data_IF_048333873950
#
_entry.id   IF_048333873950
#
_cell.length_a   1.000
_cell.length_b   1.000
_cell.length_c   1.000
_cell.angle_alpha   90.00
_cell.angle_beta   90.00
_cell.angle_gamma   90.00
#
_symmetry.space_group_name_H-M   'P 1'
#
loop_
_entity.id
_entity.type
_entity.pdbx_description
1 polymer ?
#
# COMPACT_ATOMS: atom_id res chain seq x y z
N UNK A 1 8.23 -8.30 -13.66
CA UNK A 1 7.16 -7.07 -13.03
C UNK A 1 7.25 -8.57 -12.08
N UNK A 2 7.18 -7.78 -10.39
CA UNK A 2 6.62 -8.20 -9.83
C UNK A 2 5.05 -8.25 -9.12
N UNK A 3 4.29 -7.94 -9.62
CA UNK A 3 2.74 -7.68 -9.65
C UNK A 3 2.13 -7.34 -10.88
N UNK A 4 1.27 -8.12 -11.41
CA UNK A 4 0.09 -7.70 -12.69
C UNK A 4 -1.03 -8.14 -12.65
N UNK A 5 -1.66 -6.95 -12.70
CA UNK A 5 -3.49 -7.28 -12.86
C UNK A 5 -3.51 -7.29 -14.51
N UNK A 6 -4.35 -8.04 -15.18
CA UNK A 6 -5.07 -8.43 -16.82
C UNK A 6 -6.89 -8.66 -16.70
N UNK A 7 -6.97 -7.48 -16.96
CA UNK A 7 -8.72 -6.91 -17.19
C UNK A 7 -9.03 -7.66 -16.10
N UNK A 8 -8.54 -7.15 -14.40
CA UNK A 8 -9.61 -7.66 -13.47
C UNK A 8 -10.66 -7.60 -13.47
N UNK A 9 -12.05 -7.98 -12.63
CA UNK A 9 -13.16 -7.88 -12.52
C UNK A 9 -13.70 -7.63 -11.47
N UNK A 10 -14.48 -7.07 -10.33
CA UNK A 10 -14.88 -7.88 -8.83
C UNK A 10 -16.43 -7.87 -9.03
N UNK A 11 -17.22 -8.31 -8.48
CA UNK A 11 -18.58 -8.42 -8.73
C UNK A 11 -19.54 -8.54 -7.42
N UNK A 12 -20.39 -7.66 -6.59
CA UNK A 12 -20.53 -8.37 -5.81
C UNK A 12 -22.26 -8.01 -5.83
N UNK A 13 -23.00 -8.51 -5.87
CA UNK A 13 -24.57 -8.30 -5.86
C UNK A 13 -25.12 -7.78 -7.27
N UNK A 14 -24.15 -8.57 -8.26
CA UNK A 14 -24.91 -8.21 -9.49
C UNK A 14 -24.08 -6.60 -9.79
N UNK A 15 -23.53 -5.78 -8.94
CA UNK A 15 -22.81 -4.55 -9.47
C UNK A 15 -21.05 -4.77 -9.81
N UNK A 16 -20.77 -4.25 -10.25
CA UNK A 16 -19.19 -4.30 -10.47
C UNK A 16 -18.53 -2.84 -9.71
N UNK A 17 -17.62 -3.60 -8.94
CA UNK A 17 -17.15 -2.97 -7.97
C UNK A 17 -15.53 -2.31 -8.39
N UNK A 18 -15.02 -3.30 -9.11
CA UNK A 18 -13.44 -3.14 -10.53
C UNK A 18 -14.19 -3.48 -11.32
N UNK A 19 -13.98 -3.25 -12.60
CA UNK A 19 -14.49 -3.61 -13.66
C UNK A 19 -12.97 -3.04 -14.56
N UNK A 20 -12.55 -4.14 -15.50
CA UNK A 20 -11.72 -4.21 -16.65
C UNK A 20 -10.15 -3.45 -15.98
N UNK A 21 -9.64 -4.13 -15.12
CA UNK A 21 -8.72 -3.26 -14.27
C UNK A 21 -7.42 -3.55 -14.70
N UNK A 22 -6.22 -3.16 -15.20
CA UNK A 22 -5.14 -3.36 -15.49
C UNK A 22 -3.98 -2.45 -15.31
N UNK A 23 -3.02 -3.44 -14.57
CA UNK A 23 -2.02 -2.76 -13.49
C UNK A 23 -0.47 -3.34 -13.28
N UNK A 24 0.87 -3.02 -13.61
CA UNK A 24 1.88 -3.62 -13.44
C UNK A 24 2.88 -2.98 -12.74
N UNK A 25 3.54 -3.69 -11.91
CA UNK A 25 4.34 -2.92 -10.46
C UNK A 25 5.77 -3.66 -10.93
N UNK A 26 6.47 -2.94 -10.89
CA UNK A 26 7.94 -3.50 -11.11
C UNK A 26 9.13 -3.81 -9.88
N UNK A 27 9.75 -4.55 -9.25
CA UNK A 27 10.69 -4.46 -8.08
C UNK A 27 11.28 -3.28 -7.87
N UNK A 28 11.39 -2.78 -6.85
CA UNK A 28 11.40 -1.42 -6.18
C UNK A 28 10.24 -0.17 -6.95
N UNK A 29 9.41 -0.30 -7.16
CA UNK A 29 8.11 0.92 -7.52
C UNK A 29 7.15 1.06 -6.86
N UNK A 30 6.88 1.81 -7.06
CA UNK A 30 5.50 2.57 -6.28
C UNK A 30 4.78 2.72 -7.07
N UNK A 31 3.61 2.34 -6.79
CA UNK A 31 2.39 2.75 -7.58
C UNK A 31 1.08 3.08 -6.85
N UNK A 32 0.96 5.20 -6.69
CA UNK A 32 -0.15 5.07 -6.40
C UNK A 32 -1.92 4.82 -6.42
N UNK A 33 -2.81 4.48 -5.85
CA UNK A 33 -3.90 4.69 -6.69
C UNK A 33 -4.89 5.61 -5.82
N UNK A 34 -5.70 6.28 -6.62
CA UNK A 34 -5.90 7.64 -6.39
C UNK A 34 -7.41 7.22 -6.60
N UNK A 35 -8.52 8.22 -6.33
CA UNK A 35 -9.93 7.92 -6.76
C UNK A 35 -10.74 8.37 -5.61
N UNK A 36 -12.20 8.69 -5.61
CA UNK A 36 -13.28 9.50 -4.68
C UNK A 36 -13.76 8.34 -4.07
N UNK A 37 -13.92 8.57 -2.74
CA UNK A 37 -14.70 7.55 -1.69
C UNK A 37 -15.94 6.31 -2.58
N UNK A 38 -15.47 4.70 -2.08
CA UNK A 38 -16.28 4.29 -3.48
C UNK A 38 -16.28 4.14 -4.42
N UNK A 39 -14.79 4.98 -4.52
CA UNK A 39 -14.22 4.18 -6.42
C UNK A 39 -13.80 3.28 -6.75
N UNK A 40 -13.58 2.25 -5.88
CA UNK A 40 -12.99 0.39 -5.77
C UNK A 40 -11.93 0.28 -5.29
N UNK A 41 -11.26 1.68 -4.38
CA UNK A 41 -9.58 1.46 -4.23
C UNK A 41 -9.73 0.24 -3.13
N UNK A 42 -9.98 0.01 -2.14
CA UNK A 42 -9.97 -0.86 -1.39
C UNK A 42 -10.36 -2.54 -1.49
N UNK A 43 -11.37 -2.60 -2.52
CA UNK A 43 -11.78 -3.55 -3.75
C UNK A 43 -10.84 -4.24 -4.38
N UNK A 44 -10.05 -3.11 -5.17
CA UNK A 44 -8.60 -3.68 -5.65
C UNK A 44 -7.53 -4.03 -4.65
N UNK A 45 -7.18 -3.37 -3.77
CA UNK A 45 -6.16 -3.96 -3.29
C UNK A 45 -6.56 -5.07 -2.15
N UNK A 46 -7.70 -5.75 -2.23
CA UNK A 46 -8.20 -7.28 -1.85
C UNK A 46 -8.10 -7.78 -2.88
N UNK A 47 -8.39 -7.64 -4.51
CA UNK A 47 -8.72 -8.72 -5.55
C UNK A 47 -6.96 -8.78 -5.79
N UNK A 48 -5.98 -7.83 -5.84
CA UNK A 48 -4.17 -7.92 -5.88
C UNK A 48 -4.31 -8.67 -4.56
N UNK A 49 -4.36 -8.66 -3.34
CA UNK A 49 -3.74 -9.77 -2.35
C UNK A 49 -4.44 -11.34 -2.87
N UNK A 50 -5.43 -11.33 -3.17
CA UNK A 50 -6.60 -12.34 -3.65
C UNK A 50 -7.23 -12.96 -2.15
N UNK A 51 -7.84 -11.98 -1.94
CA UNK A 51 -8.86 -12.14 -0.56
C UNK A 51 -10.36 -12.16 -1.35
N UNK A 52 -10.16 -11.38 -2.65
CA UNK A 52 -11.70 -11.96 -3.56
C UNK A 52 -11.66 -12.81 -4.40
N UNK A 53 -13.10 -13.29 -4.74
CA UNK A 53 -12.92 -13.99 -5.89
C UNK A 53 -13.01 -13.15 -7.18
N UNK A 54 -12.27 -12.95 -8.45
CA UNK A 54 -12.31 -12.41 -9.83
C UNK A 54 -13.40 -13.10 -10.31
N UNK A 55 -14.37 -12.03 -11.23
CA UNK A 55 -15.11 -12.20 -12.09
C UNK A 55 -14.73 -12.70 -13.29
N UNK A 56 -13.74 -11.67 -13.48
CA UNK A 56 -13.11 -12.13 -14.83
C UNK A 56 -11.71 -11.45 -14.45
N UNK A 57 -10.86 -11.52 -15.55
CA UNK A 57 -9.36 -11.53 -15.67
C UNK A 57 -8.22 -12.40 -14.90
N UNK A 58 -6.78 -11.57 -14.02
CA UNK A 58 -6.14 -12.58 -13.36
C UNK A 58 -5.29 -11.72 -12.89
N UNK A 59 -4.74 -12.15 -11.60
CA UNK A 59 -3.58 -11.48 -10.80
C UNK A 59 -2.51 -12.78 -11.16
N UNK A 60 -1.04 -12.09 -11.96
CA UNK A 60 0.36 -12.56 -11.51
C UNK A 60 1.31 -12.31 -10.87
N UNK A 61 1.75 -12.92 -9.72
CA UNK A 61 2.57 -12.59 -8.97
C UNK A 61 3.84 -12.99 -9.29
N UNK A 62 5.04 -12.86 -9.37
CA UNK A 62 6.14 -13.05 -10.25
C UNK A 62 6.35 -14.27 -10.76
N UNK A 63 5.70 -13.51 -11.99
CA UNK A 63 5.47 -14.61 -13.32
C UNK A 63 4.38 -15.79 -13.12
N UNK A 64 4.15 -15.84 -11.90
CA UNK A 64 2.87 -16.96 -11.50
C UNK A 64 1.76 -16.58 -11.30
N UNK A 65 0.72 -17.25 -11.70
CA UNK A 65 -0.80 -16.62 -11.31
C UNK A 65 -1.01 -16.61 -9.64
N UNK A 66 -1.68 -15.64 -9.16
CA UNK A 66 -1.65 -15.43 -7.78
C UNK A 66 -2.62 -16.67 -7.10
N UNK A 67 -3.64 -17.07 -7.73
CA UNK A 67 -4.26 -18.41 -6.88
C UNK A 67 -3.38 -19.85 -6.95
N UNK A 68 -2.36 -19.99 -7.54
CA UNK A 68 -1.35 -21.29 -8.02
C UNK A 68 -0.52 -21.38 -6.40
N UNK A 69 -0.17 -20.10 -5.79
CA UNK A 69 0.51 -19.81 -4.60
C UNK A 69 -0.08 -20.59 -3.24
N UNK A 70 0.87 -20.98 -2.75
CA UNK A 70 0.36 -21.79 -0.95
C UNK A 70 -0.06 -20.48 -0.46
N UNK A 71 -0.59 -20.82 0.70
CA UNK A 71 -1.13 -19.31 1.55
C UNK A 71 0.17 -19.50 2.35
N UNK A 72 1.02 -19.79 2.44
CA UNK A 72 2.44 -19.84 3.46
C UNK A 72 3.33 -19.18 2.74
N UNK A 73 3.58 -19.42 1.39
CA UNK A 73 4.53 -19.07 0.29
C UNK A 73 4.10 -17.57 0.37
N UNK A 74 2.41 -17.06 -0.10
CA UNK A 74 1.82 -15.84 -0.18
C UNK A 74 2.26 -15.02 0.89
N UNK A 75 1.97 -15.07 2.48
CA UNK A 75 2.03 -15.05 3.39
C UNK A 75 3.56 -14.46 3.72
N UNK A 76 4.64 -14.76 3.03
CA UNK A 76 6.06 -14.62 3.42
C UNK A 76 6.50 -13.79 2.44
N UNK A 77 5.48 -13.63 0.99
CA UNK A 77 5.81 -12.59 0.22
C UNK A 77 5.51 -11.35 -0.08
N UNK A 78 4.06 -11.21 0.19
CA UNK A 78 2.94 -10.34 0.24
C UNK A 78 2.53 -9.93 1.74
N UNK A 79 2.34 -8.38 1.94
CA UNK A 79 2.18 -7.74 3.38
C UNK A 79 0.39 -7.31 2.72
N UNK A 80 0.08 -7.11 3.51
CA UNK A 80 -0.76 -5.88 3.34
C UNK A 80 -1.84 -5.34 4.73
N UNK A 81 -1.72 -4.17 4.69
CA UNK A 81 -2.31 -3.04 5.32
C UNK A 81 -3.80 -2.69 4.61
N UNK A 82 -4.58 -3.41 5.97
CA UNK A 82 -5.82 -2.59 5.52
C UNK A 82 -6.36 -1.54 6.14
N UNK A 83 -7.16 -0.42 5.80
CA UNK A 83 -7.61 0.38 6.47
C UNK A 83 -8.09 0.44 7.81
N UNK A 84 -9.23 -0.45 8.28
CA UNK A 84 -8.97 -1.15 9.61
C UNK A 84 -8.30 -2.06 10.00
N UNK A 85 -7.42 -2.26 10.93
CA UNK A 85 -6.42 -3.57 11.59
C UNK A 85 -7.44 -3.99 12.99
N UNK A 86 -8.11 -3.94 13.47
CA UNK A 86 -8.78 -3.65 15.16
C UNK A 86 -7.95 -4.99 15.93
N UNK A 87 -7.11 -4.31 16.59
CA UNK A 87 -6.78 -5.31 17.90
C UNK A 87 -7.06 -4.88 19.11
N UNK A 88 -7.78 -5.98 20.04
CA UNK A 88 -8.79 -5.72 21.10
C UNK A 88 -8.03 -6.25 22.51
N UNK A 89 -6.19 -7.28 22.13
CA UNK A 89 -6.36 -7.48 23.01
C UNK A 89 -4.40 -6.63 23.55
N UNK A 90 -4.24 -6.46 24.66
CA UNK A 90 -3.27 -5.59 25.17
C UNK A 90 -1.78 -5.64 25.13
N UNK A 91 -1.79 -6.74 23.86
CA UNK A 91 -0.10 -6.78 23.28
C UNK A 91 0.30 -6.14 23.18
N UNK A 92 2.09 -5.72 23.61
CA UNK A 92 3.06 -5.67 23.75
C UNK A 92 3.38 -4.83 22.44
N UNK A 93 3.47 -3.13 21.98
CA UNK A 93 3.90 -3.20 20.75
C UNK A 93 4.86 -3.75 20.00
N UNK A 94 5.72 -4.23 20.77
CA UNK A 94 7.41 -5.28 20.15
C UNK A 94 6.12 -6.62 19.54
N UNK A 95 5.28 -7.21 20.52
CA UNK A 95 4.30 -8.72 20.34
C UNK A 95 3.48 -8.23 18.96
N UNK A 96 2.45 -7.28 18.44
CA UNK A 96 1.93 -6.55 17.39
C UNK A 96 2.67 -6.55 16.13
N UNK A 97 4.18 -6.12 16.56
CA UNK A 97 4.97 -6.29 15.09
C UNK A 97 5.55 -7.38 14.58
N UNK A 98 6.13 -7.76 15.70
CA UNK A 98 6.72 -9.44 15.64
C UNK A 98 5.68 -10.61 14.99
N UNK A 99 4.22 -10.32 15.17
CA UNK A 99 3.10 -10.75 14.53
C UNK A 99 3.36 -10.70 12.82
N UNK A 100 3.97 -9.58 12.40
CA UNK A 100 4.36 -9.81 10.77
C UNK A 100 5.59 -11.03 10.72
N UNK A 101 6.12 -11.34 11.64
CA UNK A 101 7.39 -12.13 11.25
C UNK A 101 6.46 -13.64 11.49
N UNK A 102 5.22 -14.63 11.72
CA UNK A 102 4.64 -15.47 12.43
C UNK A 102 4.84 -16.38 10.84
N UNK A 103 4.63 -15.85 9.84
CA UNK A 103 5.23 -16.66 8.38
C UNK A 103 6.15 -17.31 7.93
N UNK A 104 6.84 -16.69 9.03
CA UNK A 104 8.66 -16.90 8.38
C UNK A 104 9.43 -17.88 10.01
N UNK A 105 10.02 -18.64 9.15
CA UNK A 105 10.98 -19.59 9.83
C UNK A 105 12.65 -18.95 10.28
N UNK A 106 12.94 -17.95 10.33
CA UNK A 106 13.99 -17.35 10.52
C UNK A 106 14.78 -17.40 11.61
N UNK A 107 14.38 -17.63 12.51
CA UNK A 107 14.92 -18.06 13.94
C UNK A 107 14.68 -16.05 14.62
N UNK A 108 14.52 -16.46 16.40
CA UNK A 108 14.24 -15.56 17.04
C UNK A 108 15.31 -14.53 17.07
N UNK A 109 16.62 -14.35 16.53
CA UNK A 109 17.34 -13.25 16.60
C UNK A 109 17.63 -12.35 15.48
N UNK A 110 17.18 -13.37 14.18
CA UNK A 110 16.60 -12.47 13.23
C UNK A 110 15.28 -11.72 13.23
N UNK A 111 14.43 -12.77 13.63
CA UNK A 111 13.00 -11.84 13.71
C UNK A 111 13.21 -10.56 15.33
N UNK A 112 13.91 -10.81 15.65
CA UNK A 112 13.82 -9.62 16.91
C UNK A 112 14.71 -8.53 16.09
N UNK A 113 15.63 -8.54 15.16
CA UNK A 113 16.24 -7.42 14.54
C UNK A 113 15.66 -6.90 13.82
N UNK A 114 14.73 -7.56 13.27
CA UNK A 114 13.75 -6.99 11.89
C UNK A 114 12.67 -6.40 12.70
N UNK A 115 12.24 -6.94 14.04
CA UNK A 115 11.18 -6.02 14.73
C UNK A 115 11.82 -4.69 14.78
N UNK A 116 13.45 -4.34 15.67
CA UNK A 116 13.75 -3.13 16.13
C UNK A 116 14.02 -2.69 14.50
N UNK A 117 14.42 -3.22 13.55
CA UNK A 117 14.60 -2.47 11.99
C UNK A 117 13.58 -1.69 11.57
N UNK A 118 11.93 -2.45 11.86
CA UNK A 118 11.04 -2.10 11.36
C UNK A 118 10.12 -0.94 12.22
N UNK A 119 10.41 -0.86 13.57
CA UNK A 119 10.07 -0.04 14.31
C UNK A 119 10.88 1.22 14.43
N UNK A 120 12.09 1.20 14.50
CA UNK A 120 12.80 2.53 13.64
C UNK A 120 12.88 3.05 12.35
N UNK A 121 12.10 2.31 11.32
CA UNK A 121 12.04 3.04 10.00
C UNK A 121 10.23 3.71 10.88
N UNK A 122 9.17 3.19 10.93
CA UNK A 122 8.37 4.02 11.69
C UNK A 122 8.00 4.87 12.83
N UNK A 123 9.40 4.87 13.57
CA UNK A 123 9.32 6.32 14.82
C UNK A 123 8.58 5.46 15.65
N UNK A 124 8.71 4.25 16.35
CA UNK A 124 8.11 4.06 17.50
C UNK A 124 8.87 2.77 18.38
N UNK A 125 9.93 3.08 18.01
CA UNK A 125 11.36 2.29 18.70
C UNK A 125 10.66 2.33 20.71
N UNK A 126 10.45 4.15 21.22
CA UNK A 126 10.09 4.49 22.21
C UNK A 126 9.04 3.76 22.96
N UNK A 127 8.27 3.19 21.98
CA UNK A 127 6.57 2.65 22.55
C UNK A 127 6.69 0.96 22.07
N UNK A 128 7.81 0.39 22.45
CA UNK A 128 7.57 -1.41 21.85
C UNK A 128 7.43 -1.98 23.56
N UNK A 129 7.23 -1.22 24.36
CA UNK A 129 6.98 -1.90 25.32
C UNK A 129 5.52 -1.51 25.82
N UNK A 130 5.31 -0.61 25.66
CA UNK A 130 3.62 -0.39 25.94
C UNK A 130 2.63 -0.96 25.23
N UNK A 131 1.53 -0.70 26.15
CA UNK A 131 0.75 -2.02 25.31
C UNK A 131 -0.37 -1.14 24.69
N UNK A 132 -0.13 -1.97 23.79
CA UNK A 132 -1.23 -1.46 21.37
C UNK A 132 -2.59 -0.53 21.88
N UNK A 133 -3.26 -1.21 22.93
CA UNK A 133 -4.69 -0.46 23.42
C UNK A 133 -4.52 0.91 24.07
N UNK A 134 -3.47 1.48 24.28
CA UNK A 134 -2.89 2.64 24.70
C UNK A 134 -2.53 3.67 24.16
N UNK A 135 -2.60 2.96 22.90
CA UNK A 135 -1.99 4.33 21.96
C UNK A 135 -2.84 4.96 21.17
N UNK A 136 -2.44 6.39 20.78
CA UNK A 136 -3.05 7.04 19.68
C UNK A 136 -3.35 6.56 18.24
N UNK A 137 -4.58 6.91 17.39
CA UNK A 137 -5.17 6.26 16.28
C UNK A 137 -3.39 6.71 15.60
N UNK A 138 -2.68 7.51 15.86
CA UNK A 138 -1.95 7.82 14.52
C UNK A 138 -0.16 7.00 15.04
N UNK A 139 -0.33 6.84 16.45
CA UNK A 139 0.63 5.72 17.15
C UNK A 139 -0.07 4.16 16.47
N UNK A 140 -1.01 3.68 16.40
CA UNK A 140 -0.91 2.48 16.15
C UNK A 140 -1.32 2.26 14.17
N UNK A 141 -1.53 3.55 13.63
CA UNK A 141 -1.13 3.34 12.14
C UNK A 141 0.17 2.54 12.45
N UNK A 142 1.12 3.42 13.05
CA UNK A 142 2.14 3.44 12.79
C UNK A 142 2.95 2.09 13.40
N UNK A 143 2.42 1.45 14.18
CA UNK A 143 2.32 -0.11 14.80
C UNK A 143 2.03 -0.83 14.05
N UNK A 144 1.02 -0.74 13.26
CA UNK A 144 0.23 -1.62 11.86
C UNK A 144 1.10 -1.46 10.67
N UNK A 145 1.79 -0.31 10.58
CA UNK A 145 2.38 -0.25 9.49
C UNK A 145 3.90 -0.98 9.69
N UNK A 146 4.76 -0.91 10.74
CA UNK A 146 5.71 -1.79 11.65
C UNK A 146 5.46 -3.21 10.68
N UNK A 147 4.44 -3.86 11.61
CA UNK A 147 4.17 -5.33 11.64
C UNK A 147 3.98 -5.40 9.62
N UNK A 148 3.62 -4.90 9.26
CA UNK A 148 3.71 -5.08 7.53
C UNK A 148 5.04 -5.34 7.26
N UNK A 149 5.52 -4.04 7.09
CA UNK A 149 6.98 -3.88 7.09
C UNK A 149 8.15 -4.93 7.55
N UNK A 150 7.59 -5.18 8.76
CA UNK A 150 8.43 -6.71 8.88
C UNK A 150 8.30 -7.99 8.68
N UNK A 151 7.13 -7.89 7.62
CA UNK A 151 6.53 -9.15 7.34
C UNK A 151 7.25 -9.13 5.78
N UNK A 152 8.18 -8.54 5.10
CA UNK A 152 8.39 -8.36 3.76
C UNK A 152 9.82 -7.67 3.62
N UNK A 153 10.42 -7.73 5.39
CA UNK A 153 11.52 -7.07 5.45
C UNK A 153 12.37 -7.47 4.63
N UNK A 154 12.80 -8.47 4.59
CA UNK A 154 13.80 -9.14 4.02
C UNK A 154 13.53 -10.30 3.09
N UNK A 155 14.47 -10.88 1.48
CA UNK A 155 13.99 -11.46 1.22
C UNK A 155 14.51 -12.86 1.54
N UNK A 156 13.81 -13.61 2.31
CA UNK A 156 14.33 -14.74 2.77
C UNK A 156 14.58 -15.93 1.93
N UNK A 157 13.54 -16.02 1.13
CA UNK A 157 13.69 -17.43 0.09
C UNK A 157 14.35 -16.64 -1.64
N UNK A 158 14.63 -15.13 -1.44
CA UNK A 158 15.35 -14.70 -2.49
C UNK A 158 14.09 -14.31 -3.74
N UNK A 159 13.03 -14.27 -3.13
CA UNK A 159 12.03 -14.19 -4.03
C UNK A 159 11.72 -12.38 -4.22
N UNK A 160 10.68 -11.87 -5.14
CA UNK A 160 10.21 -11.04 -5.53
C UNK A 160 9.51 -10.63 -4.12
N UNK A 161 8.88 -9.48 -3.21
CA UNK A 161 7.96 -9.01 -2.41
C UNK A 161 7.30 -8.11 -2.85
N UNK A 162 6.24 -8.14 -2.43
CA UNK A 162 5.00 -6.94 -2.35
C UNK A 162 4.32 -6.57 -1.27
N UNK A 163 4.24 -5.23 -1.42
CA UNK A 163 3.37 -4.91 -0.46
C UNK A 163 2.37 -3.45 -0.86
N UNK A 164 1.00 -4.49 -0.42
CA UNK A 164 -0.31 -3.53 -0.47
C UNK A 164 -0.85 -2.43 0.54
N UNK A 165 -0.92 -1.51 0.75
CA UNK A 165 -1.20 -0.54 1.56
C UNK A 165 -2.73 0.46 1.27
N UNK A 166 -3.65 0.18 2.20
CA UNK A 166 -4.49 0.84 1.97
C UNK A 166 -5.01 2.28 3.29
N UNK A 167 -4.51 3.63 2.60
CA UNK A 167 -4.66 5.14 3.41
C UNK A 167 -3.03 4.66 4.35
N UNK A 168 -2.04 3.98 4.13
CA UNK A 168 -1.01 4.28 5.12
C UNK A 168 -0.43 5.71 6.05
N UNK A 169 -0.89 6.93 5.72
CA UNK A 169 -1.03 7.93 6.35
C UNK A 169 -1.76 8.69 6.26
N UNK A 170 -2.90 8.54 6.37
CA UNK A 170 -4.44 8.83 6.42
C UNK A 170 -4.61 9.86 7.82
N UNK A 171 -4.20 9.14 8.70
CA UNK A 171 -4.19 9.39 10.43
C UNK A 171 -2.79 10.16 10.53
N UNK A 172 -2.19 10.66 10.31
CA UNK A 172 -0.79 11.40 10.57
C UNK A 172 -0.67 12.79 9.82
N UNK A 173 0.23 13.49 11.10
CA UNK A 173 0.33 14.74 10.93
C UNK A 173 1.54 14.94 9.73
N UNK A 174 1.80 15.98 9.27
CA UNK A 174 2.72 16.16 8.30
C UNK A 174 4.02 15.86 8.51
N UNK A 175 4.54 15.79 9.35
CA UNK A 175 5.88 15.30 9.69
C UNK A 175 6.00 14.00 9.78
N UNK A 176 5.09 13.25 10.23
CA UNK A 176 5.21 11.33 10.09
C UNK A 176 4.61 10.94 8.69
N UNK A 177 3.92 11.96 8.20
CA UNK A 177 3.54 11.33 6.89
C UNK A 177 4.24 11.51 5.72
N UNK A 178 5.88 12.51 5.89
CA UNK A 178 6.55 12.84 5.57
C UNK A 178 7.97 11.69 6.18
N UNK A 179 8.45 11.48 7.12
CA UNK A 179 8.83 10.15 7.25
C UNK A 179 8.47 8.66 6.98
N UNK A 180 6.90 8.47 6.80
CA UNK A 180 6.56 6.49 6.55
C UNK A 180 6.67 6.90 4.98
N UNK A 181 6.70 8.00 4.17
CA UNK A 181 6.60 7.85 2.76
C UNK A 181 8.31 7.86 2.55
N UNK A 182 9.03 8.36 3.34
CA UNK A 182 10.89 8.22 3.03
C UNK A 182 11.45 6.95 3.31
N UNK A 183 9.98 6.28 4.26
CA UNK A 183 10.57 4.56 4.65
C UNK A 183 9.87 4.18 3.97
N UNK A 184 8.67 4.05 3.18
CA UNK A 184 8.35 3.82 2.13
C UNK A 184 8.95 3.16 0.79
N UNK A 185 10.04 4.51 0.61
CA UNK A 185 10.63 4.46 -0.48
C UNK A 185 12.29 3.70 -0.68
N UNK A 186 12.63 4.18 0.59
CA UNK A 186 14.36 2.86 1.48
C UNK A 186 13.58 1.15 1.08
N UNK A 187 12.25 1.10 1.49
CA UNK A 187 11.64 -0.43 1.74
C UNK A 187 11.74 -0.39 -0.37
N UNK A 188 11.28 0.06 -0.69
CA UNK A 188 11.05 -0.01 -2.24
C UNK A 188 12.24 0.05 -2.62
N UNK A 189 13.07 0.87 -2.53
CA UNK A 189 14.51 0.74 -2.86
C UNK A 189 15.43 -0.64 -2.89
N UNK A 190 14.44 -1.09 -1.67
CA UNK A 190 15.62 -2.81 -1.18
C UNK A 190 15.10 -4.13 -2.57
N UNK A 191 13.82 -3.44 -3.43
CA UNK A 191 13.56 -4.65 -4.38
C UNK A 191 11.54 -4.67 -3.81
N UNK A 192 11.70 -4.31 -2.66
CA UNK A 192 9.99 -4.29 -2.49
C UNK A 192 9.16 -3.67 -3.63
N UNK A 193 7.67 -4.16 -4.54
CA UNK A 193 6.83 -3.54 -4.97
C UNK A 193 5.84 -3.01 -4.26
N UNK A 194 5.68 -1.79 -3.99
CA UNK A 194 4.96 -1.25 -3.54
C UNK A 194 3.12 -0.37 -4.27
N UNK A 195 2.24 -0.80 -3.59
CA UNK A 195 0.93 -0.57 -4.29
C UNK A 195 0.01 0.33 -2.97
N UNK A 196 -0.31 1.81 -3.33
CA UNK A 196 -0.41 2.29 -2.37
C UNK A 196 -1.89 3.38 -2.24
N UNK A 197 -2.41 3.20 -1.59
CA UNK A 197 -3.97 4.06 -2.00
C UNK A 197 -3.21 5.51 -1.35
N UNK A 198 -3.83 6.35 -1.55
CA UNK A 198 -4.01 7.90 -1.00
C UNK A 198 -5.15 8.31 -1.42
N UNK A 199 -5.45 9.58 -0.54
CA UNK A 199 -6.42 10.68 -0.70
C UNK A 199 -5.56 12.09 -1.03
N UNK A 200 -4.75 11.98 -0.74
CA UNK A 200 -3.86 13.60 -0.92
C UNK A 200 -3.14 13.16 -2.22
N UNK A 201 -3.57 13.81 -3.51
CA UNK A 201 -2.82 13.46 -4.64
C UNK A 201 -1.54 14.00 -4.89
N UNK A 202 -1.41 15.38 -4.41
CA UNK A 202 -0.02 16.12 -4.54
C UNK A 202 1.45 15.35 -3.67
N UNK A 203 0.56 14.48 -2.48
CA UNK A 203 1.52 13.74 -1.46
C UNK A 203 1.65 12.50 -2.58
N UNK A 204 0.83 11.43 -3.07
CA UNK A 204 1.04 10.21 -3.86
C UNK A 204 2.19 10.93 -5.70
N UNK A 205 1.91 12.07 -5.62
CA UNK A 205 2.27 12.18 -6.99
C UNK A 205 4.01 12.76 -6.61
N UNK A 206 4.08 13.09 -5.24
CA UNK A 206 5.21 12.91 -4.83
C UNK A 206 6.22 12.13 -4.49
N UNK A 207 5.57 11.06 -4.32
CA UNK A 207 6.42 9.88 -3.90
C UNK A 207 5.98 8.51 -4.71
N UNK A 208 5.40 8.30 -5.85
CA UNK A 208 5.05 7.57 -6.66
C UNK A 208 5.62 7.21 -7.93
N UNK A 209 6.08 6.02 -8.71
CA UNK A 209 6.71 6.26 -9.70
C UNK A 209 5.60 6.15 -10.58
N UNK A 210 4.61 5.53 -10.26
CA UNK A 210 3.47 5.63 -11.31
C UNK A 210 2.13 5.92 -10.74
N UNK A 211 0.93 5.93 -11.17
CA UNK A 211 -0.51 6.51 -10.55
C UNK A 211 -1.22 5.50 -11.69
N UNK A 212 -2.56 5.42 -10.91
CA UNK A 212 -3.79 4.92 -10.86
C UNK A 212 -4.72 5.78 -10.49
N UNK A 213 -6.07 6.21 -11.68
CA UNK A 213 -6.52 7.12 -11.03
C UNK A 213 -8.15 6.04 -11.59
N UNK A 214 -8.85 5.89 -10.48
CA UNK A 214 -10.25 5.11 -10.43
C UNK A 214 -11.61 6.38 -10.37
N UNK A 215 -12.06 5.58 -11.19
CA UNK A 215 -13.45 6.32 -10.59
C UNK A 215 -14.67 5.17 -10.96
N UNK A 216 -16.05 5.06 -10.09
CA UNK A 216 -16.31 3.94 -10.27
C UNK A 216 -16.12 2.15 -10.87
N UNK A 217 -15.26 2.10 -10.48
CA UNK A 217 -14.80 0.87 -10.44
C UNK A 217 -13.56 0.46 -11.56
N UNK A 218 -13.61 1.65 -12.66
CA UNK A 218 -12.82 1.68 -13.70
C UNK A 218 -11.78 2.34 -13.97
N UNK A 219 -10.67 2.10 -14.56
CA UNK A 219 -9.24 2.99 -14.97
C UNK A 219 -9.60 4.11 -15.37
N UNK A 220 -9.27 5.81 -15.07
CA UNK A 220 -9.53 6.89 -15.69
C UNK A 220 -8.16 7.08 -16.00
N UNK A 221 -7.08 7.12 -15.92
CA UNK A 221 -6.18 7.39 -16.18
C UNK A 221 -4.85 6.17 -15.34
N UNK A 222 -3.61 6.10 -16.06
CA UNK A 222 -2.65 5.13 -15.32
C UNK A 222 -1.39 5.49 -16.32
N UNK A 223 -0.60 5.73 -15.17
CA UNK A 223 0.73 6.41 -15.73
C UNK A 223 1.78 6.91 -15.06
N UNK A 224 2.75 7.79 -15.52
CA UNK A 224 3.66 8.88 -14.44
C UNK A 224 2.35 10.04 -13.70
N UNK A 225 2.77 10.67 -12.38
CA UNK A 225 2.07 11.70 -12.05
C UNK A 225 2.30 12.66 -12.61
N UNK A 226 3.08 12.99 -13.84
CA UNK A 226 2.48 14.13 -14.92
C UNK A 226 1.21 14.00 -16.12
N UNK A 227 0.93 12.48 -16.09
CA UNK A 227 0.23 12.09 -17.32
C UNK A 227 -1.18 11.98 -16.41
N UNK A 228 -0.67 11.48 -15.48
CA UNK A 228 -2.02 11.00 -14.63
C UNK A 228 -2.77 12.44 -13.93
N UNK A 229 -1.83 13.31 -12.95
CA UNK A 229 -2.39 14.36 -12.36
C UNK A 229 -2.55 15.52 -13.16
N UNK A 230 -3.59 15.27 -13.50
CA UNK A 230 -4.11 16.48 -14.74
C UNK A 230 -5.53 17.30 -13.87
N UNK A 231 -6.13 18.42 -14.37
CA UNK A 231 -7.27 19.05 -14.12
C UNK A 231 -8.39 18.22 -14.86
N UNK A 232 -8.49 17.80 -15.93
CA UNK A 232 -9.24 16.97 -16.63
C UNK A 232 -9.49 15.24 -15.70
N UNK A 233 -8.09 14.62 -15.68
CA UNK A 233 -8.31 13.82 -14.98
C UNK A 233 -9.05 13.85 -13.58
N UNK A 234 -8.69 14.91 -13.13
CA UNK A 234 -9.35 15.12 -11.48
C UNK A 234 -10.33 15.16 -11.22
N UNK A 235 -11.53 16.30 -12.23
CA UNK A 235 -12.84 16.46 -12.37
C UNK A 235 -13.33 15.43 -12.84
N UNK A 236 -13.11 14.27 -13.65
CA UNK A 236 -13.48 13.09 -13.93
C UNK A 236 -13.47 12.25 -12.50
N UNK A 237 -12.35 12.07 -11.97
CA UNK A 237 -12.37 11.13 -10.73
C UNK A 237 -12.76 11.51 -9.53
N UNK A 238 -12.73 13.35 -9.11
CA UNK A 238 -13.35 13.77 -8.02
C UNK A 238 -14.71 14.67 -8.10
N UNK A 239 -14.88 14.67 -9.08
CA UNK A 239 -16.30 15.72 -9.73
C UNK A 239 -16.15 17.16 -8.81
N UNK A 240 -15.00 17.70 -8.80
CA UNK A 240 -14.04 18.90 -8.70
C UNK A 240 -13.46 19.78 -9.64
N UNK A 241 -13.49 21.05 -9.93
CA UNK A 241 -12.35 22.31 -10.17
C UNK A 241 -11.72 21.88 -9.26
N UNK A 242 -10.12 22.11 -10.21
CA UNK A 242 -8.75 22.07 -9.45
C UNK A 242 -8.02 22.67 -10.13
N UNK A 243 -6.92 23.30 -9.84
CA UNK A 243 -5.52 23.78 -10.53
C UNK A 243 -4.65 22.87 -10.38
N UNK A 244 -4.15 22.41 -11.60
CA UNK A 244 -2.89 21.38 -10.74
C UNK A 244 -1.58 22.09 -11.57
N UNK A 245 -0.74 22.63 -10.83
CA UNK A 245 0.68 23.56 -10.97
C UNK A 245 2.28 22.76 -10.57
N UNK A 246 3.25 22.75 -11.45
CA UNK A 246 4.21 22.35 -10.92
C UNK A 246 4.74 22.59 -10.11
N UNK A 247 5.48 21.93 -8.45
CA UNK A 247 6.37 22.35 -7.88
C UNK A 247 7.48 22.88 -7.98
N UNK A 248 7.95 24.24 -7.46
CA UNK A 248 9.27 25.03 -7.93
C UNK A 248 9.76 24.42 -7.72
N UNK A 249 10.49 23.28 -6.82
CA UNK A 249 11.30 22.44 -6.89
C UNK A 249 11.51 20.98 -7.65
N UNK A 250 10.66 20.09 -7.61
CA UNK A 250 10.70 18.93 -7.95
C UNK A 250 9.87 18.57 -9.28
N UNK A 251 9.51 19.78 -9.98
CA UNK A 251 9.07 19.96 -11.20
C UNK A 251 7.47 18.72 -10.99
N UNK A 252 6.96 18.30 -9.70
CA UNK A 252 6.06 16.81 -9.23
C UNK A 252 4.70 17.72 -9.32
N UNK A 253 3.34 16.99 -10.07
CA UNK A 253 2.41 17.90 -9.75
C UNK A 253 1.53 18.12 -8.20
N UNK A 254 1.66 19.20 -8.54
CA UNK A 254 0.83 19.79 -6.83
C UNK A 254 -0.69 20.09 -7.44
N UNK A 255 -1.71 19.36 -7.06
CA UNK A 255 -3.23 19.52 -6.40
C UNK A 255 -3.21 20.92 -6.05
N UNK A 256 -4.06 22.35 -6.26
CA UNK A 256 -4.82 23.33 -5.35
C UNK A 256 -6.29 23.54 -5.37
N UNK A 257 -6.47 23.53 -4.18
CA UNK A 257 -8.42 23.96 -4.41
C UNK A 257 -8.96 25.05 -3.84
N UNK A 258 -9.51 25.67 -4.54
CA UNK A 258 -10.54 27.05 -4.42
C UNK A 258 -10.90 26.94 -3.23
#
# INVERSE_FOLDING_TARGET
>A
MTLQAEAITVRRGGRALVETVSLAVAPGQMLAVIGANGAGKSTLLHALVGDLVLSAGRVVFAGRALADYERSTRARRIAFLAQASPLAFPFAVREVIALGRSPHASGRLCDEAIVAAAAAATDIEHLLERAYTRLSGGEKQRVQLARVLAQVWRAEDGGDRLLLLDEPVASLDIGHQSLIMRALRRVAASGVAIVFVAHDVSLAAAHADCMLALAEGATVACGVPAEVVTEATLARVFDAETHVIAHPLTGTPVVLHD
#
